data_IF_704507259075
#
_entry.id   IF_704507259075
#
_cell.length_a   1.000
_cell.length_b   1.000
_cell.length_c   1.000
_cell.angle_alpha   90.00
_cell.angle_beta   90.00
_cell.angle_gamma   90.00
#
_symmetry.space_group_name_H-M   'P 1'
#
loop_
_entity.id
_entity.type
_entity.pdbx_description
1 polymer ?
#
# COMPACT_ATOMS: atom_id res chain seq x y z
N UNK A 1 -37.19 37.73 -63.06
CA UNK A 1 -37.25 36.17 -63.34
C UNK A 1 -35.97 36.38 -62.39
N UNK A 2 -35.86 35.01 -61.72
CA UNK A 2 -35.14 34.40 -60.89
C UNK A 2 -36.21 35.17 -59.13
N UNK A 3 -36.34 34.07 -58.40
CA UNK A 3 -36.41 32.84 -57.91
C UNK A 3 -35.15 32.51 -57.07
N UNK A 4 -35.86 32.50 -56.06
CA UNK A 4 -35.17 31.63 -54.12
C UNK A 4 -34.44 31.00 -54.24
N UNK A 5 -33.23 31.12 -53.21
CA UNK A 5 -32.73 29.93 -52.37
C UNK A 5 -32.39 30.31 -50.75
N UNK A 6 -33.20 29.67 -50.22
CA UNK A 6 -33.07 29.06 -48.55
C UNK A 6 -31.89 28.22 -49.10
N UNK A 7 -30.64 28.29 -48.18
CA UNK A 7 -29.92 27.32 -48.35
C UNK A 7 -30.49 26.23 -47.05
N UNK A 8 -31.28 25.80 -47.07
CA UNK A 8 -30.93 24.29 -45.45
C UNK A 8 -30.10 23.48 -45.62
N UNK A 9 -28.84 23.78 -44.53
CA UNK A 9 -28.05 22.72 -44.39
C UNK A 9 -28.46 21.25 -43.65
N UNK A 10 -28.76 20.28 -45.04
CA UNK A 10 -29.20 19.09 -44.01
C UNK A 10 -27.60 18.45 -43.31
N UNK A 11 -27.38 18.41 -42.22
CA UNK A 11 -26.66 17.96 -41.71
C UNK A 11 -26.91 15.99 -41.51
N UNK A 12 -25.88 15.64 -42.39
CA UNK A 12 -26.02 13.84 -42.65
C UNK A 12 -24.97 12.98 -41.42
N UNK A 13 -25.74 12.73 -40.54
CA UNK A 13 -25.53 12.05 -39.69
C UNK A 13 -24.74 10.41 -40.33
N UNK A 14 -23.55 10.69 -40.17
CA UNK A 14 -23.20 9.51 -40.70
C UNK A 14 -22.78 8.88 -39.89
N UNK A 15 -23.32 7.27 -39.66
CA UNK A 15 -22.90 6.06 -38.20
C UNK A 15 -21.81 6.06 -38.34
N UNK A 16 -21.52 6.84 -36.49
CA UNK A 16 -19.74 6.04 -37.08
C UNK A 16 -19.98 4.42 -36.69
N UNK A 17 -18.79 3.79 -38.08
CA UNK A 17 -18.69 2.45 -37.57
C UNK A 17 -17.45 2.31 -36.60
N UNK A 18 -17.73 2.06 -35.76
CA UNK A 18 -16.10 1.62 -34.52
C UNK A 18 -16.05 0.54 -35.07
N UNK A 19 -14.09 0.73 -35.06
CA UNK A 19 -13.67 -0.65 -35.82
C UNK A 19 -13.61 -1.74 -34.64
N UNK A 20 -13.52 -2.90 -35.11
CA UNK A 20 -13.41 -4.04 -33.86
C UNK A 20 -12.71 -3.63 -32.70
N UNK A 21 -12.74 -4.51 -31.89
CA UNK A 21 -12.05 -4.43 -30.92
C UNK A 21 -11.19 -5.06 -30.96
N UNK A 22 -9.53 -5.01 -30.80
CA UNK A 22 -8.43 -5.88 -30.75
C UNK A 22 -8.62 -6.96 -29.27
N UNK A 23 -7.85 -8.02 -29.57
CA UNK A 23 -7.96 -9.20 -28.52
C UNK A 23 -7.36 -8.39 -27.40
N UNK A 24 -8.01 -9.18 -26.26
CA UNK A 24 -8.50 -8.53 -24.63
C UNK A 24 -8.77 -6.78 -24.70
N UNK A 25 -9.16 -6.30 -25.72
CA UNK A 25 -9.90 -4.87 -25.58
C UNK A 25 -11.42 -4.65 -24.92
N UNK A 26 -11.24 -3.85 -24.01
CA UNK A 26 -12.71 -3.84 -24.18
C UNK A 26 -13.55 -3.56 -25.17
N UNK A 27 -14.94 -4.07 -24.74
CA UNK A 27 -15.84 -4.35 -25.80
C UNK A 27 -17.22 -4.35 -25.31
N UNK A 28 -17.02 -3.60 -23.95
CA UNK A 28 -18.83 -3.26 -23.67
C UNK A 28 -18.58 -3.15 -22.08
N UNK A 29 -19.67 -2.52 -21.80
CA UNK A 29 -19.93 -1.98 -20.15
C UNK A 29 -20.75 -0.78 -20.40
N UNK A 30 -21.30 -0.18 -19.05
CA UNK A 30 -21.92 1.04 -19.15
C UNK A 30 -20.91 2.17 -18.84
N UNK A 31 -21.74 2.90 -19.99
CA UNK A 31 -21.01 4.19 -20.32
C UNK A 31 -19.60 3.89 -21.18
N UNK A 32 -19.31 2.84 -21.65
CA UNK A 32 -18.55 2.59 -22.97
C UNK A 32 -19.24 3.10 -24.37
N UNK A 33 -17.73 3.49 -24.83
CA UNK A 33 -18.32 4.25 -26.13
C UNK A 33 -17.64 3.56 -27.21
N UNK A 34 -16.85 3.04 -27.32
CA UNK A 34 -15.98 1.77 -28.06
C UNK A 34 -16.80 0.56 -29.06
N UNK A 35 -15.22 0.61 -29.23
CA UNK A 35 -15.78 -1.09 -30.05
C UNK A 35 -17.27 -1.99 -29.50
N UNK A 36 -18.13 -2.35 -29.92
CA UNK A 36 -19.18 -3.82 -29.26
C UNK A 36 -18.77 -4.94 -29.81
N UNK A 37 -17.66 -5.09 -30.64
CA UNK A 37 -17.47 -6.19 -31.28
C UNK A 37 -15.75 -6.48 -31.23
N UNK A 38 -15.71 -7.89 -31.55
CA UNK A 38 -14.03 -7.89 -31.13
C UNK A 38 -13.76 -8.46 -32.53
N UNK A 39 -12.50 -8.21 -32.54
CA UNK A 39 -11.65 -9.30 -33.96
C UNK A 39 -11.99 -10.44 -34.00
N UNK A 40 -11.65 -11.20 -34.85
CA UNK A 40 -11.96 -12.23 -35.62
C UNK A 40 -10.59 -13.44 -34.55
N UNK A 41 -11.43 -14.70 -33.76
CA UNK A 41 -11.21 -15.25 -33.14
C UNK A 41 -11.43 -15.17 -31.53
N UNK A 42 -12.06 -13.12 -31.16
CA UNK A 42 -12.39 -13.30 -30.43
C UNK A 42 -13.56 -13.01 -29.96
N UNK A 43 -14.38 -13.18 -28.71
CA UNK A 43 -15.74 -13.16 -28.16
C UNK A 43 -15.98 -11.76 -27.17
N UNK A 44 -16.86 -11.07 -27.14
CA UNK A 44 -17.48 -10.03 -26.18
C UNK A 44 -17.44 -10.97 -25.02
N UNK A 45 -16.87 -10.71 -23.87
CA UNK A 45 -17.37 -11.78 -22.91
C UNK A 45 -17.77 -10.69 -21.78
N UNK A 46 -19.14 -10.82 -21.50
CA UNK A 46 -19.64 -9.98 -20.51
C UNK A 46 -18.83 -10.26 -18.82
N UNK A 47 -17.94 -9.40 -18.00
CA UNK A 47 -17.27 -9.30 -16.74
C UNK A 47 -18.13 -8.82 -15.73
N UNK A 48 -18.57 -7.63 -16.33
CA UNK A 48 -19.95 -7.21 -15.15
C UNK A 48 -20.66 -5.56 -16.12
N UNK A 49 -21.16 -5.22 -14.93
CA UNK A 49 -22.06 -4.21 -15.86
C UNK A 49 -21.55 -2.60 -16.27
N UNK A 50 -20.08 -2.74 -15.92
CA UNK A 50 -19.15 -1.36 -16.28
C UNK A 50 -17.82 -2.36 -17.30
N UNK A 51 -18.18 -3.16 -17.24
CA UNK A 51 -16.96 -3.97 -18.42
C UNK A 51 -17.74 -5.42 -18.67
N UNK A 52 -16.84 -4.80 -20.19
CA UNK A 52 -16.61 -6.61 -21.17
C UNK A 52 -15.73 -6.61 -22.09
N UNK A 53 -14.62 -7.85 -21.82
CA UNK A 53 -13.55 -7.85 -22.67
C UNK A 53 -13.58 -9.01 -23.89
N UNK A 54 -12.75 -8.83 -24.44
CA UNK A 54 -12.91 -9.70 -25.99
C UNK A 54 -11.80 -10.91 -25.77
N UNK A 55 -12.18 -11.78 -25.23
CA UNK A 55 -11.77 -12.89 -24.96
C UNK A 55 -11.43 -14.06 -26.29
N UNK A 56 -10.62 -14.90 -26.09
CA UNK A 56 -10.23 -15.92 -27.71
C UNK A 56 -11.41 -16.61 -27.22
N UNK A 57 -12.49 -17.29 -28.17
CA UNK A 57 -13.46 -17.88 -28.49
C UNK A 57 -13.39 -19.58 -28.99
N UNK A 58 -12.85 -20.45 -28.52
CA UNK A 58 -12.93 -21.53 -28.94
C UNK A 58 -14.52 -22.03 -29.72
N UNK A 59 -13.75 -22.14 -31.43
CA UNK A 59 -15.49 -22.17 -31.99
C UNK A 59 -16.65 -22.62 -31.63
N UNK A 60 -18.17 -22.22 -31.26
CA UNK A 60 -19.16 -22.82 -30.73
C UNK A 60 -20.33 -21.79 -30.66
N UNK A 61 -21.11 -21.57 -31.54
CA UNK A 61 -22.04 -20.96 -31.37
C UNK A 61 -23.25 -21.21 -30.46
N UNK A 62 -23.10 -20.52 -29.15
CA UNK A 62 -24.93 -20.39 -28.93
C UNK A 62 -25.50 -19.17 -27.83
N UNK A 63 -26.25 -18.10 -28.77
CA UNK A 63 -26.52 -17.02 -28.20
C UNK A 63 -27.35 -16.85 -26.79
N UNK A 64 -26.93 -16.50 -25.74
CA UNK A 64 -28.01 -16.86 -24.65
C UNK A 64 -28.13 -15.21 -24.33
N UNK A 65 -29.58 -14.42 -24.24
CA UNK A 65 -30.19 -13.43 -24.21
C UNK A 65 -30.94 -14.08 -22.95
N UNK A 66 -30.31 -12.73 -22.45
CA UNK A 66 -31.36 -11.90 -20.68
C UNK A 66 -32.02 -11.98 -20.89
N UNK A 67 -33.62 -12.80 -19.87
CA UNK A 67 -34.59 -12.21 -19.39
C UNK A 67 -34.96 -10.91 -18.81
N UNK A 68 -36.12 -9.98 -19.20
CA UNK A 68 -36.15 -8.95 -19.30
C UNK A 68 -37.31 -8.67 -17.74
N UNK A 69 -37.37 -8.47 -17.05
CA UNK A 69 -38.69 -8.20 -16.11
C UNK A 69 -38.40 -6.71 -15.61
N UNK A 70 -40.23 -5.93 -15.56
CA UNK A 70 -39.82 -4.97 -15.83
C UNK A 70 -40.96 -4.22 -14.56
N UNK A 71 -40.48 -3.18 -14.19
CA UNK A 71 -41.27 -2.45 -13.19
C UNK A 71 -41.89 -2.58 -11.63
N UNK A 72 -42.11 -1.62 -10.63
CA UNK A 72 -42.54 -0.33 -11.06
C UNK A 72 -42.10 0.67 -9.52
N UNK A 73 -42.00 1.52 -10.14
CA UNK A 73 -41.57 2.72 -9.63
C UNK A 73 -42.76 2.98 -8.17
N UNK A 74 -42.77 3.55 -6.98
CA UNK A 74 -43.76 4.22 -6.32
C UNK A 74 -43.33 5.19 -4.77
N UNK A 75 -43.15 6.51 -5.22
CA UNK A 75 -42.72 7.63 -5.17
C UNK A 75 -44.19 7.55 -3.85
N UNK A 76 -43.45 7.87 -2.77
CA UNK A 76 -44.30 8.45 -1.45
C UNK A 76 -43.71 9.68 -0.41
N UNK A 77 -43.77 10.89 -1.02
CA UNK A 77 -43.12 11.86 -0.05
C UNK A 77 -43.68 12.11 1.64
N UNK A 78 -43.78 11.94 2.44
CA UNK A 78 -44.46 12.51 4.14
C UNK A 78 -43.43 13.01 5.01
N UNK A 79 -44.13 14.25 5.66
CA UNK A 79 -43.05 14.83 6.21
C UNK A 79 -43.45 14.69 8.04
N UNK A 80 -42.21 14.92 8.21
CA UNK A 80 -41.71 15.40 9.97
C UNK A 80 -42.52 15.02 10.85
N UNK A 81 -42.24 14.83 12.05
CA UNK A 81 -41.87 15.33 13.78
C UNK A 81 -40.55 14.85 14.26
N UNK A 82 -40.16 15.69 15.50
CA UNK A 82 -39.52 15.05 16.80
C UNK A 82 -40.30 14.89 17.32
N UNK A 83 -39.66 13.82 18.58
CA UNK A 83 -39.72 13.32 19.69
C UNK A 83 -37.97 12.88 20.13
N UNK A 84 -37.67 13.56 21.37
CA UNK A 84 -36.41 13.16 22.38
C UNK A 84 -37.16 12.47 23.48
N UNK A 85 -36.24 11.35 23.85
CA UNK A 85 -36.19 10.67 24.77
C UNK A 85 -34.17 10.24 24.84
N UNK A 86 -33.96 10.04 26.11
CA UNK A 86 -32.12 9.78 26.06
C UNK A 86 -32.13 8.81 26.55
N UNK A 87 -30.89 8.30 26.71
CA UNK A 87 -30.05 7.34 27.81
C UNK A 87 -29.08 6.43 27.19
N UNK A 88 -27.86 6.69 27.73
CA UNK A 88 -26.83 6.30 28.28
C UNK A 88 -25.42 5.76 26.83
N UNK A 89 -24.18 6.52 27.11
CA UNK A 89 -22.87 5.85 26.84
C UNK A 89 -22.93 5.09 26.07
N UNK A 90 -22.34 5.70 24.89
CA UNK A 90 -21.15 4.73 24.70
C UNK A 90 -19.68 5.58 23.87
N UNK A 91 -19.25 6.16 24.83
CA UNK A 91 -18.00 7.01 24.16
C UNK A 91 -17.16 6.31 23.20
N UNK A 92 -17.94 5.97 22.20
CA UNK A 92 -16.87 5.69 21.19
C UNK A 92 -16.11 7.05 20.53
N UNK A 93 -14.86 6.83 21.28
CA UNK A 93 -14.00 8.15 21.07
C UNK A 93 -13.25 7.92 19.29
N UNK A 94 -13.32 8.63 18.42
CA UNK A 94 -13.10 8.80 17.09
C UNK A 94 -11.35 8.94 17.39
N UNK A 95 -10.40 8.98 16.47
CA UNK A 95 -9.30 9.26 16.53
C UNK A 95 -9.24 10.62 16.92
N UNK A 96 -8.37 11.16 17.76
CA UNK A 96 -7.80 12.40 18.24
C UNK A 96 -7.70 13.15 16.46
N UNK A 97 -8.27 14.78 16.45
CA UNK A 97 -8.21 15.36 15.25
C UNK A 97 -6.33 15.83 15.60
N UNK A 98 -5.34 14.68 14.97
CA UNK A 98 -3.64 15.07 15.24
C UNK A 98 -2.84 13.70 14.63
N UNK A 99 -1.78 14.03 14.91
CA UNK A 99 -1.04 13.14 14.38
C UNK A 99 -0.72 11.87 15.64
N UNK A 100 -1.03 10.39 15.24
CA UNK A 100 -1.61 9.32 15.81
C UNK A 100 -0.08 8.67 16.45
N UNK A 101 0.92 9.07 15.94
CA UNK A 101 2.45 8.78 16.80
C UNK A 101 2.43 9.71 17.99
N UNK A 102 2.31 11.01 18.62
CA UNK A 102 2.75 11.73 18.93
C UNK A 102 1.40 11.45 20.19
N UNK A 103 3.00 11.52 21.70
CA UNK A 103 2.38 10.95 22.55
C UNK A 103 2.30 9.44 23.13
N UNK A 104 2.86 8.83 21.80
CA UNK A 104 2.39 7.40 21.85
C UNK A 104 3.78 6.27 22.29
N UNK A 105 4.31 5.05 22.93
CA UNK A 105 5.36 4.67 22.20
C UNK A 105 4.55 3.41 21.18
N UNK A 106 5.27 2.86 20.54
CA UNK A 106 5.27 1.79 19.77
C UNK A 106 5.63 0.67 19.79
N UNK A 107 4.90 -0.29 19.65
CA UNK A 107 5.03 -1.69 20.04
C UNK A 107 6.14 -2.48 19.25
N UNK A 108 7.01 -2.69 20.59
CA UNK A 108 7.99 -3.73 19.64
C UNK A 108 7.26 -5.04 19.20
N UNK A 109 8.16 -5.36 18.07
CA UNK A 109 6.99 -6.49 17.36
C UNK A 109 8.27 -7.89 17.84
N UNK A 110 7.26 -8.70 18.56
CA UNK A 110 7.72 -9.54 19.14
C UNK A 110 8.64 -10.73 18.17
N UNK A 111 8.18 -11.02 17.00
CA UNK A 111 8.65 -11.35 15.77
C UNK A 111 9.90 -11.30 16.03
N UNK A 112 9.70 -9.96 14.98
CA UNK A 112 11.37 -9.17 14.91
C UNK A 112 12.52 -9.76 15.90
N UNK A 113 11.98 -9.21 17.40
CA UNK A 113 12.95 -9.60 18.08
C UNK A 113 13.19 -11.00 18.16
N UNK A 114 12.47 -11.85 18.24
CA UNK A 114 12.53 -13.24 18.17
C UNK A 114 13.88 -13.75 17.18
N UNK A 115 13.40 -13.42 16.08
CA UNK A 115 14.38 -13.69 14.83
C UNK A 115 15.58 -12.95 15.26
N UNK A 116 16.01 -12.03 15.84
CA UNK A 116 17.14 -11.54 16.23
C UNK A 116 17.66 -11.94 17.43
N UNK A 117 16.56 -12.43 18.20
CA UNK A 117 17.25 -13.11 19.34
C UNK A 117 17.79 -14.29 19.01
N UNK A 118 17.19 -15.18 17.80
CA UNK A 118 17.48 -16.93 17.29
C UNK A 118 18.78 -16.80 16.92
N UNK A 119 18.56 -16.06 15.61
CA UNK A 119 19.06 -16.32 14.28
C UNK A 119 20.79 -15.32 14.52
N UNK A 120 19.95 -14.21 14.81
CA UNK A 120 21.27 -12.82 14.88
C UNK A 120 22.40 -13.21 15.67
N UNK A 121 21.97 -13.25 17.36
CA UNK A 121 22.71 -12.72 18.22
C UNK A 121 23.59 -14.21 18.43
N UNK A 122 23.01 -15.30 18.16
CA UNK A 122 24.18 -16.51 18.55
C UNK A 122 25.05 -16.75 17.78
N UNK A 123 25.13 -15.77 16.45
CA UNK A 123 26.05 -15.60 15.36
C UNK A 123 27.07 -14.10 15.15
N UNK A 124 26.83 -13.62 16.26
CA UNK A 124 27.27 -12.67 16.57
C UNK A 124 28.57 -11.98 17.94
N UNK A 125 29.40 -11.69 18.07
CA UNK A 125 30.18 -11.36 18.89
C UNK A 125 30.39 -9.96 19.56
N UNK A 126 30.89 -9.90 20.76
CA UNK A 126 31.07 -8.57 21.16
C UNK A 126 30.28 -7.58 20.87
N UNK A 127 30.36 -6.46 20.42
CA UNK A 127 30.02 -5.29 20.28
C UNK A 127 28.81 -5.30 19.45
N UNK A 128 28.74 -6.05 18.47
CA UNK A 128 27.68 -6.44 17.09
C UNK A 128 26.28 -7.38 17.87
N UNK A 129 26.93 -8.46 19.16
CA UNK A 129 25.96 -9.11 19.38
C UNK A 129 24.89 -7.58 20.42
N UNK A 130 25.88 -6.93 21.13
CA UNK A 130 25.14 -5.94 22.30
C UNK A 130 23.93 -4.80 21.18
N UNK A 131 24.64 -4.12 20.24
CA UNK A 131 23.71 -3.92 18.86
C UNK A 131 22.63 -4.44 18.36
N UNK A 132 23.22 -6.01 18.00
CA UNK A 132 21.72 -6.36 17.75
C UNK A 132 20.95 -6.48 18.71
N UNK A 133 20.80 -7.06 20.20
CA UNK A 133 20.02 -6.88 21.35
C UNK A 133 19.35 -4.98 21.09
N UNK A 134 20.05 -4.28 21.18
CA UNK A 134 19.09 -3.27 20.79
C UNK A 134 18.29 -2.65 19.29
N UNK A 135 18.55 -3.39 18.72
CA UNK A 135 18.33 -3.34 17.23
C UNK A 135 16.66 -3.92 17.64
N UNK A 136 16.61 -5.52 18.65
CA UNK A 136 15.61 -5.65 19.23
C UNK A 136 14.85 -5.28 19.71
N UNK A 137 14.90 -4.21 20.42
CA UNK A 137 14.05 -2.75 20.96
C UNK A 137 13.75 -2.06 20.03
N UNK A 138 13.82 -1.87 18.82
CA UNK A 138 13.36 -0.76 17.81
C UNK A 138 12.55 -1.26 17.22
N UNK A 139 10.94 -0.64 17.63
CA UNK A 139 9.51 -0.81 17.11
C UNK A 139 9.88 -0.57 15.68
N UNK A 140 9.45 -2.22 15.23
CA UNK A 140 9.17 -2.18 13.43
C UNK A 140 7.58 -3.01 13.03
N UNK A 141 6.64 -2.00 12.33
CA UNK A 141 5.53 -3.13 11.54
C UNK A 141 5.21 -4.26 12.12
N UNK A 142 4.45 -5.06 12.19
CA UNK A 142 4.13 -6.24 11.84
C UNK A 142 3.53 -6.98 10.93
N UNK A 143 3.90 -7.53 9.64
CA UNK A 143 3.47 -7.47 8.46
C UNK A 143 2.03 -8.63 8.50
N UNK A 144 0.99 -8.86 8.20
CA UNK A 144 -0.05 -9.47 7.78
C UNK A 144 0.20 -9.53 6.15
N UNK A 145 1.16 -10.57 5.73
CA UNK A 145 1.65 -10.37 4.51
C UNK A 145 0.87 -12.08 3.73
N UNK A 146 0.08 -12.64 4.74
CA UNK A 146 -1.01 -14.37 4.88
C UNK A 146 -1.80 -13.82 6.15
N UNK A 147 -3.02 -14.97 5.70
CA UNK A 147 -3.94 -14.73 6.85
C UNK A 147 -3.99 -15.12 7.71
N UNK A 148 -2.70 -16.36 7.76
CA UNK A 148 -2.37 -17.33 8.85
C UNK A 148 -1.36 -16.49 9.98
N UNK A 149 -1.10 -15.37 9.41
CA UNK A 149 -0.44 -14.26 10.67
C UNK A 149 -1.77 -13.22 11.37
N UNK A 150 -2.99 -13.45 10.87
CA UNK A 150 -3.67 -12.40 11.16
C UNK A 150 -4.46 -12.74 12.88
N UNK A 151 -3.60 -13.60 13.53
CA UNK A 151 -4.49 -14.49 14.87
C UNK A 151 -3.49 -13.94 15.95
N UNK A 152 -2.01 -13.79 15.18
CA UNK A 152 -1.05 -13.21 15.62
C UNK A 152 -1.14 -11.57 16.33
N UNK A 153 -1.83 -10.76 15.42
CA UNK A 153 -2.44 -9.30 15.26
C UNK A 153 -3.38 -9.06 17.10
N UNK A 154 -4.20 -10.00 17.28
CA UNK A 154 -5.21 -10.28 18.21
C UNK A 154 -4.11 -10.57 19.51
N UNK A 155 -2.65 -11.83 19.57
CA UNK A 155 -1.76 -11.61 20.47
C UNK A 155 -1.31 -10.44 20.83
N UNK A 156 -0.77 -9.72 20.19
CA UNK A 156 -0.35 -8.44 19.95
C UNK A 156 -1.33 -7.26 21.08
N UNK A 157 -2.55 -7.03 20.37
CA UNK A 157 -2.92 -6.22 20.43
C UNK A 157 -3.47 -6.68 22.01
N UNK A 158 -3.71 -7.82 22.81
CA UNK A 158 -3.88 -8.68 24.08
C UNK A 158 -2.80 -7.78 24.54
N UNK A 159 -1.56 -7.67 24.31
CA UNK A 159 -0.61 -7.46 25.08
C UNK A 159 -0.30 -5.72 25.30
N UNK A 160 -0.56 -5.36 24.34
CA UNK A 160 -0.90 -3.94 24.25
C UNK A 160 -1.67 -3.45 25.27
N UNK A 161 -2.85 -3.83 25.41
CA UNK A 161 -3.91 -3.60 26.06
C UNK A 161 -3.63 -4.20 27.65
N UNK A 162 -2.72 -4.88 27.85
CA UNK A 162 -2.25 -5.20 29.21
C UNK A 162 -1.16 -4.33 29.24
N UNK A 163 -0.20 -4.17 28.74
CA UNK A 163 1.26 -2.84 29.37
C UNK A 163 -0.16 -1.81 29.13
N UNK A 164 -0.64 -1.06 28.50
CA UNK A 164 -1.60 0.14 28.71
C UNK A 164 -2.48 0.50 30.13
N UNK A 165 -2.93 -1.02 30.81
CA UNK A 165 -3.50 -1.43 31.94
C UNK A 165 -3.16 -1.48 32.83
N UNK A 166 -1.27 -1.74 32.97
CA UNK A 166 -0.77 -1.03 33.64
C UNK A 166 0.28 -0.07 33.68
N UNK A 167 -0.20 1.08 33.44
CA UNK A 167 -0.01 2.11 33.50
C UNK A 167 1.25 2.75 32.58
N UNK A 168 1.28 1.96 31.12
CA UNK A 168 2.20 2.48 30.35
C UNK A 168 2.13 3.79 30.19
N UNK A 169 3.55 4.37 30.13
CA UNK A 169 3.57 5.99 29.78
C UNK A 169 4.57 6.66 29.09
N UNK A 170 4.67 6.82 27.62
CA UNK A 170 3.57 7.16 27.03
C UNK A 170 2.33 5.79 26.82
N UNK A 171 1.02 5.82 26.42
CA UNK A 171 0.27 4.72 26.32
C UNK A 171 0.58 4.11 25.05
N UNK A 172 0.69 2.63 24.69
CA UNK A 172 1.36 1.92 23.91
C UNK A 172 0.73 1.17 22.49
N UNK A 173 0.78 2.22 21.46
CA UNK A 173 0.16 1.89 20.04
C UNK A 173 0.77 0.64 19.47
N UNK A 174 -0.06 -0.01 18.81
CA UNK A 174 0.27 -1.00 17.50
C UNK A 174 0.68 -0.81 16.33
N UNK A 175 1.50 -1.34 15.60
CA UNK A 175 1.82 -0.69 14.39
C UNK A 175 1.97 -2.08 12.98
N UNK A 176 1.14 -2.14 12.08
CA UNK A 176 0.81 -3.25 11.23
C UNK A 176 0.49 -3.14 9.71
N UNK A 177 1.20 -4.06 9.12
CA UNK A 177 0.91 -3.47 7.38
C UNK A 177 -0.05 -4.76 7.55
N UNK A 178 -0.82 -4.08 6.32
CA UNK A 178 -2.09 -5.68 5.74
C UNK A 178 -1.57 -5.35 3.81
N UNK A 179 -1.30 -6.40 4.10
CA UNK A 179 -0.77 -6.71 2.32
C UNK A 179 -0.53 -8.37 1.84
N UNK A 180 -1.88 -8.36 1.67
CA UNK A 180 -2.47 -9.55 0.89
C UNK A 180 -3.30 -9.44 -0.32
N UNK A 181 -3.12 -8.65 -1.32
CA UNK A 181 -4.52 -8.31 -2.22
C UNK A 181 -4.19 -9.52 -3.01
N UNK A 182 -5.32 -9.89 -3.97
CA UNK A 182 -5.13 -10.74 -4.54
C UNK A 182 -4.76 -10.30 -5.70
N UNK A 183 -3.41 -11.41 -6.52
CA UNK A 183 -2.59 -10.96 -7.67
C UNK A 183 -1.55 -9.87 -7.03
N UNK A 184 -0.96 -10.00 -6.12
CA UNK A 184 -0.28 -8.89 -5.01
C UNK A 184 0.99 -8.89 -6.24
N UNK A 185 1.82 -7.68 -6.04
CA UNK A 185 3.04 -7.95 -6.97
C UNK A 185 3.06 -7.67 -8.49
N UNK A 186 1.95 -6.96 -9.28
CA UNK A 186 1.33 -7.56 -10.58
C UNK A 186 2.27 -6.71 -11.42
N UNK A 187 3.45 -5.75 -11.10
CA UNK A 187 4.55 -6.04 -12.39
C UNK A 187 5.85 -6.42 -11.63
N UNK A 188 5.96 -7.44 -10.35
CA UNK A 188 7.31 -8.01 -9.77
C UNK A 188 7.43 -9.41 -10.68
N UNK A 189 8.57 -10.10 -10.96
CA UNK A 189 8.80 -11.10 -11.63
C UNK A 189 7.98 -12.11 -10.90
N UNK A 190 8.08 -12.09 -9.39
CA UNK A 190 7.72 -13.13 -9.10
C UNK A 190 6.83 -12.83 -8.15
N UNK A 191 5.51 -13.32 -7.19
CA UNK A 191 4.65 -12.64 -5.66
C UNK A 191 4.95 -13.79 -5.23
N UNK A 192 5.04 -13.54 -3.71
CA UNK A 192 4.48 -14.35 -2.43
C UNK A 192 3.18 -14.22 -1.89
N UNK A 193 2.12 -13.62 -2.89
CA UNK A 193 0.53 -13.69 -2.73
C UNK A 193 -0.12 -14.98 -2.24
N UNK A 194 -0.82 -15.04 -1.67
CA UNK A 194 -1.63 -16.08 -1.75
C UNK A 194 -3.09 -16.63 -2.00
N UNK A 195 -3.22 -15.21 -2.23
CA UNK A 195 -4.56 -15.42 -3.40
C UNK A 195 -4.34 -14.48 -4.72
N UNK A 196 -4.86 -14.99 -5.89
CA UNK A 196 -5.11 -14.78 -6.90
C UNK A 196 -6.80 -14.92 -7.54
N UNK A 197 -6.93 -13.40 -7.97
CA UNK A 197 -8.13 -13.08 -8.65
C UNK A 197 -8.90 -14.38 -9.67
N UNK A 198 -8.27 -15.13 -10.21
CA UNK A 198 -8.61 -16.25 -10.93
C UNK A 198 -9.28 -17.76 -9.80
N UNK A 199 -8.52 -17.61 -8.72
CA UNK A 199 -9.09 -18.58 -7.76
C UNK A 199 -9.40 -18.29 -6.62
N UNK A 200 -10.93 -17.09 -6.45
CA UNK A 200 -11.70 -16.61 -5.70
C UNK A 200 -11.37 -15.31 -4.70
N UNK A 201 -9.79 -14.76 -4.86
CA UNK A 201 -9.21 -14.25 -4.28
C UNK A 201 -9.61 -12.65 -3.97
N UNK A 202 -10.86 -12.17 -4.66
CA UNK A 202 -11.28 -11.28 -4.27
C UNK A 202 -12.17 -11.35 -2.79
N UNK A 203 -13.08 -12.61 -2.64
CA UNK A 203 -13.61 -13.23 -1.65
C UNK A 203 -12.57 -13.59 -0.85
N UNK A 204 -11.87 -14.19 -0.67
CA UNK A 204 -10.76 -14.28 0.17
C UNK A 204 -10.17 -13.07 1.07
N UNK A 205 -10.06 -12.36 0.04
CA UNK A 205 -9.45 -10.71 0.25
C UNK A 205 -10.34 -10.36 1.50
N UNK A 206 -11.48 -10.36 1.05
CA UNK A 206 -12.43 -9.57 2.03
C UNK A 206 -12.65 -10.36 3.11
N UNK A 207 -12.56 -12.18 3.22
CA UNK A 207 -12.94 -12.56 4.52
C UNK A 207 -11.55 -12.31 5.45
N UNK A 208 -10.12 -12.06 4.78
CA UNK A 208 -9.14 -11.94 5.39
C UNK A 208 -9.06 -10.56 6.17
N UNK A 209 -9.73 -9.58 5.46
CA UNK A 209 -10.36 -8.19 5.92
C UNK A 209 -10.85 -7.94 7.05
N UNK A 210 -12.32 -8.90 6.94
CA UNK A 210 -13.04 -9.18 8.01
C UNK A 210 -12.43 -9.71 9.32
N UNK A 211 -11.91 -10.93 9.19
CA UNK A 211 -10.98 -11.62 10.52
C UNK A 211 -10.12 -10.38 10.99
N UNK A 212 -9.57 -9.50 10.52
CA UNK A 212 -8.69 -7.85 10.88
C UNK A 212 -9.84 -7.18 11.62
N UNK A 213 -10.58 -6.98 10.93
CA UNK A 213 -11.67 -5.95 11.55
C UNK A 213 -12.21 -6.22 12.88
N UNK A 214 -12.66 -7.84 13.15
CA UNK A 214 -13.04 -8.27 13.90
C UNK A 214 -12.26 -8.26 15.09
N UNK A 215 -10.62 -9.02 15.16
CA UNK A 215 -10.31 -8.31 16.04
C UNK A 215 -9.74 -6.83 16.63
N UNK A 216 -9.91 -6.01 15.93
CA UNK A 216 -9.67 -4.71 15.94
C UNK A 216 -10.89 -3.93 16.76
N UNK A 217 -12.13 -4.87 16.43
CA UNK A 217 -13.24 -4.42 17.24
C UNK A 217 -13.51 -4.84 18.51
N UNK A 218 -12.57 -6.31 18.85
CA UNK A 218 -12.30 -6.65 20.20
C UNK A 218 -11.34 -5.61 21.18
N UNK A 219 -10.51 -5.09 20.27
CA UNK A 219 -9.67 -4.61 21.01
C UNK A 219 -9.47 -2.40 20.53
N UNK A 220 -10.97 -2.14 21.08
CA UNK A 220 -10.89 -0.66 20.42
C UNK A 220 -10.80 -0.11 21.79
N UNK A 221 -10.27 -0.08 22.63
CA UNK A 221 -9.46 0.74 23.83
C UNK A 221 -7.89 0.63 22.95
N UNK A 222 -7.42 0.09 22.23
CA UNK A 222 -6.03 0.15 21.87
C UNK A 222 -6.11 1.08 20.61
N UNK A 223 -4.94 1.96 20.39
CA UNK A 223 -4.36 2.77 19.54
C UNK A 223 -4.03 1.78 18.33
N UNK A 224 -4.25 1.83 17.00
CA UNK A 224 -3.76 0.88 16.20
C UNK A 224 -3.44 1.81 14.97
N UNK A 225 -2.19 1.63 13.89
CA UNK A 225 -1.79 2.48 13.35
C UNK A 225 -1.45 1.12 11.87
N UNK A 226 -2.22 1.57 11.14
CA UNK A 226 -2.25 0.36 10.19
C UNK A 226 -2.19 0.71 8.95
N UNK A 227 -1.95 -0.11 7.84
CA UNK A 227 -1.89 0.45 6.56
C UNK A 227 -3.79 -0.27 5.90
N UNK A 228 -4.44 0.35 5.92
CA UNK A 228 -6.03 0.05 5.37
C UNK A 228 -7.22 -0.93 6.48
N UNK A 229 -7.64 -0.25 7.23
CA UNK A 229 -9.04 -0.44 8.09
C UNK A 229 -9.74 0.61 8.57
N UNK A 230 -11.50 0.81 8.35
CA UNK A 230 -11.94 1.72 8.68
C UNK A 230 -12.38 2.10 10.06
N UNK A 231 -11.81 2.01 11.31
CA UNK A 231 -12.19 1.93 12.28
C UNK A 231 -11.94 2.91 13.53
N UNK A 232 -12.73 3.58 14.34
CA UNK A 232 -12.39 4.84 15.44
C UNK A 232 -11.48 4.68 16.04
N UNK A 233 -10.24 3.47 16.49
CA UNK A 233 -9.10 3.49 17.12
C UNK A 233 -8.07 3.04 16.23
N UNK A 234 -8.47 3.25 14.61
CA UNK A 234 -7.28 3.02 13.65
C UNK A 234 -7.24 4.31 13.02
N UNK A 235 -5.59 4.37 12.68
CA UNK A 235 -5.12 5.25 11.53
C UNK A 235 -4.60 4.57 10.94
N UNK A 236 -4.81 5.42 9.21
CA UNK A 236 -4.48 4.55 8.33
C UNK A 236 -3.68 5.00 7.08
N UNK A 237 -2.39 5.01 6.91
CA UNK A 237 -1.55 5.24 5.87
C UNK A 237 -1.22 4.30 4.49
N UNK A 238 -2.33 5.20 3.21
CA UNK A 238 -2.26 3.89 2.12
C UNK A 238 -0.79 3.79 1.61
N UNK A 239 0.06 2.90 1.28
CA UNK A 239 1.10 3.00 0.68
C UNK A 239 1.28 3.84 -0.83
N UNK A 240 2.13 4.65 -1.21
CA UNK A 240 2.63 5.41 -2.13
C UNK A 240 3.57 5.51 -2.50
N UNK A 241 4.02 4.31 -2.58
CA UNK A 241 5.48 3.85 -3.22
C UNK A 241 6.74 4.91 -2.72
N UNK A 242 7.61 5.39 -3.53
CA UNK A 242 8.62 6.00 -3.21
C UNK A 242 9.23 7.54 -4.29
N UNK A 243 10.16 7.93 -3.83
CA UNK A 243 10.28 9.40 -4.99
C UNK A 243 11.25 8.50 -6.20
N UNK A 244 11.90 7.49 -6.08
CA UNK A 244 12.24 6.92 -7.20
C UNK A 244 10.97 6.73 -8.03
N UNK A 245 9.87 6.07 -8.02
CA UNK A 245 8.83 5.64 -8.36
C UNK A 245 8.00 6.45 -8.96
N UNK A 246 6.89 7.30 -7.61
CA UNK A 246 5.94 8.27 -8.12
C UNK A 246 6.02 9.65 -7.48
N UNK A 247 7.25 9.91 -7.23
CA UNK A 247 8.16 11.53 -7.31
C UNK A 247 8.19 11.77 -8.56
N UNK A 248 8.86 11.08 -9.93
CA UNK A 248 9.03 11.84 -11.13
C UNK A 248 7.77 12.44 -11.32
N UNK A 249 8.51 13.36 -12.07
CA UNK A 249 7.49 14.62 -12.93
C UNK A 249 6.16 13.96 -13.60
N UNK A 250 6.33 12.93 -14.30
CA UNK A 250 5.28 12.39 -15.27
C UNK A 250 4.38 11.98 -14.09
N UNK A 251 5.17 11.07 -13.29
CA UNK A 251 4.36 10.31 -12.40
C UNK A 251 3.34 10.99 -11.19
N UNK A 252 3.96 11.98 -10.69
CA UNK A 252 3.24 12.47 -9.82
C UNK A 252 2.10 13.51 -9.97
N UNK A 253 1.71 13.75 -11.03
CA UNK A 253 0.25 14.15 -11.27
C UNK A 253 -0.53 13.18 -11.12
N UNK A 254 -0.53 11.85 -12.28
CA UNK A 254 -1.34 10.73 -12.38
C UNK A 254 -1.78 9.69 -10.69
N UNK A 255 -0.46 9.84 -9.70
CA UNK A 255 -0.40 10.05 -8.51
C UNK A 255 -1.30 10.27 -7.43
N UNK A 256 -1.75 11.12 -7.27
CA UNK A 256 -2.08 12.16 -6.82
C UNK A 256 -3.65 12.32 -6.95
N UNK A 257 -3.84 12.25 -8.25
CA UNK A 257 -5.45 11.68 -8.85
C UNK A 257 -5.86 10.48 -8.86
N UNK A 258 -5.02 9.55 -8.52
CA UNK A 258 -5.73 7.91 -8.06
C UNK A 258 -6.13 8.32 -6.78
N UNK A 259 -4.82 8.48 -6.14
CA UNK A 259 -5.02 8.56 -4.32
C UNK A 259 -6.34 9.49 -3.61
N UNK A 260 -6.28 10.75 -4.33
CA UNK A 260 -7.56 11.13 -4.40
C UNK A 260 -9.14 10.67 -4.87
N UNK A 261 -8.75 10.15 -6.21
CA UNK A 261 -10.02 9.05 -6.06
C UNK A 261 -10.41 8.02 -5.42
N UNK A 262 -9.33 6.94 -5.09
CA UNK A 262 -9.60 6.15 -4.05
C UNK A 262 -10.53 6.92 -2.94
N UNK A 263 -9.47 7.55 -1.76
CA UNK A 263 -9.43 8.30 -0.73
C UNK A 263 -11.48 8.81 -1.07
N UNK A 264 -11.46 9.23 -1.98
CA UNK A 264 -12.90 10.16 -2.53
C UNK A 264 -14.00 8.72 -2.44
N UNK A 265 -13.86 7.86 -3.83
CA UNK A 265 -14.65 6.68 -2.96
C UNK A 265 -14.32 5.59 -2.28
N UNK A 266 -13.78 5.66 -1.07
CA UNK A 266 -14.14 5.37 0.34
C UNK A 266 -14.65 6.19 1.15
N UNK A 267 -15.60 6.97 0.57
CA UNK A 267 -16.65 7.93 1.40
C UNK A 267 -15.17 8.95 2.21
N UNK A 268 -14.27 9.45 2.24
CA UNK A 268 -13.17 10.46 2.77
C UNK A 268 -13.30 10.20 3.96
N UNK A 269 -12.77 8.70 4.50
CA UNK A 269 -12.85 8.20 5.85
C UNK A 269 -11.96 9.35 6.92
N UNK A 270 -12.00 9.51 7.96
CA UNK A 270 -11.39 10.19 8.53
C UNK A 270 -10.01 9.37 9.41
N UNK A 271 -10.33 8.10 9.40
CA UNK A 271 -9.31 7.43 9.56
C UNK A 271 -7.96 7.37 8.64
N UNK A 272 -8.47 7.87 7.14
CA UNK A 272 -7.12 7.59 6.51
C UNK A 272 -6.77 8.79 6.58
N UNK A 273 -5.20 8.75 7.49
CA UNK A 273 -4.39 9.73 7.55
C UNK A 273 -3.45 10.48 6.53
N UNK A 274 -3.26 9.77 6.21
CA UNK A 274 -2.29 10.16 4.91
C UNK A 274 -1.87 8.69 4.01
N UNK A 275 -0.35 9.11 3.53
CA UNK A 275 0.23 7.78 2.78
C UNK A 275 1.31 7.28 3.66
N UNK A 276 2.13 6.39 3.35
CA UNK A 276 2.99 5.53 3.72
C UNK A 276 4.50 5.32 2.92
N UNK A 277 5.71 6.07 2.72
CA UNK A 277 6.37 5.96 1.47
C UNK A 277 7.46 5.73 1.87
N UNK A 278 8.99 4.92 0.83
CA UNK A 278 9.84 4.30 0.73
C UNK A 278 9.59 3.15 1.59
N UNK A 279 8.56 2.28 1.82
CA UNK A 279 8.45 1.37 2.34
C UNK A 279 9.02 0.19 1.64
N UNK A 280 10.01 -0.70 2.43
CA UNK A 280 11.01 -1.48 1.92
C UNK A 280 11.93 -0.75 1.18
N UNK A 281 12.07 0.20 0.59
CA UNK A 281 13.26 0.81 0.06
C UNK A 281 14.52 1.34 0.86
N UNK A 282 15.03 2.79 0.30
CA UNK A 282 16.42 2.67 0.74
C UNK A 282 16.90 4.39 0.63
N UNK A 283 15.80 5.19 0.23
CA UNK A 283 15.63 6.51 -0.15
C UNK A 283 16.32 7.37 1.14
N UNK A 284 16.51 8.56 0.87
CA UNK A 284 16.81 9.35 2.01
C UNK A 284 16.30 10.57 2.17
N UNK A 285 16.00 10.71 3.50
CA UNK A 285 15.08 11.91 3.98
C UNK A 285 15.29 12.89 3.55
N UNK A 286 16.45 13.35 3.34
CA UNK A 286 16.96 14.31 2.59
C UNK A 286 18.45 14.10 2.68
N UNK A 287 18.91 14.79 1.77
CA UNK A 287 20.32 14.22 1.13
C UNK A 287 21.12 15.68 0.62
N UNK A 288 22.38 16.18 0.98
CA UNK A 288 23.40 17.54 0.21
C UNK A 288 23.43 17.44 -0.67
N UNK A 289 23.51 16.12 -1.94
CA UNK A 289 23.60 16.16 -3.07
C UNK A 289 22.59 14.96 -3.43
N UNK A 290 21.86 14.66 -4.58
CA UNK A 290 20.97 14.01 -5.05
C UNK A 290 21.83 12.65 -5.31
N UNK A 291 21.69 11.22 -5.44
CA UNK A 291 22.53 10.32 -5.74
C UNK A 291 22.92 10.07 -7.11
N UNK A 292 23.98 9.76 -7.65
CA UNK A 292 23.87 9.71 -9.47
C UNK A 292 22.55 8.98 -9.85
N UNK A 293 22.13 7.37 -9.05
CA UNK A 293 21.22 7.11 -9.65
C UNK A 293 19.94 7.68 -9.85
N UNK A 294 19.29 8.67 -9.35
CA UNK A 294 18.60 9.79 -9.58
C UNK A 294 18.47 10.66 -9.86
N UNK A 295 19.53 10.72 -10.95
CA UNK A 295 19.72 11.31 -12.06
C UNK A 295 18.68 11.69 -13.25
N UNK A 296 17.99 12.47 -13.44
CA UNK A 296 17.09 13.02 -14.36
C UNK A 296 15.41 13.61 -13.24
N UNK A 297 15.54 12.81 -11.82
CA UNK A 297 14.21 13.67 -11.15
C UNK A 297 14.51 14.95 -10.28
N UNK A 298 14.04 15.91 -10.15
CA UNK A 298 13.89 17.00 -9.48
C UNK A 298 13.63 15.87 -7.59
N UNK A 299 13.07 15.17 -7.73
CA UNK A 299 12.26 14.56 -6.83
C UNK A 299 13.46 13.44 -6.14
N UNK A 300 14.99 13.77 -5.65
CA UNK A 300 15.55 13.10 -5.79
C UNK A 300 15.58 12.56 -3.99
N UNK A 301 14.46 12.65 -3.35
CA UNK A 301 14.84 12.18 -1.58
C UNK A 301 13.08 12.37 -1.41
N UNK A 302 13.22 11.40 -0.18
CA UNK A 302 11.72 11.89 -0.03
C UNK A 302 10.89 12.89 0.26
N UNK A 303 11.51 13.72 1.10
CA UNK A 303 11.59 14.90 1.12
C UNK A 303 11.09 15.78 0.16
N UNK A 304 11.82 15.86 -0.49
CA UNK A 304 11.45 16.68 -2.31
C UNK A 304 9.96 16.11 -2.55
N UNK A 305 9.94 14.73 -2.68
CA UNK A 305 8.68 14.33 -3.11
C UNK A 305 7.82 14.00 -2.41
N UNK A 306 7.26 14.38 -1.21
CA UNK A 306 6.39 14.51 -0.50
C UNK A 306 5.73 16.38 -0.40
N UNK A 307 6.69 16.75 -0.28
CA UNK A 307 6.43 18.17 -0.44
C UNK A 307 5.84 19.09 -1.30
N UNK A 308 6.11 17.90 -3.06
CA UNK A 308 5.55 18.33 -4.25
C UNK A 308 4.55 17.47 -4.47
N UNK A 309 4.41 16.06 -3.73
CA UNK A 309 2.72 15.35 -3.67
C UNK A 309 1.62 16.12 -2.73
N UNK A 310 2.34 16.39 -1.89
CA UNK A 310 0.96 16.97 -1.06
C UNK A 310 -0.04 18.09 -1.47
N UNK A 311 0.99 19.08 -2.06
CA UNK A 311 -0.09 20.63 -2.69
C UNK A 311 -1.02 19.58 -3.61
N UNK A 312 -0.76 18.49 -4.44
CA UNK A 312 -1.48 18.15 -5.98
C UNK A 312 -2.63 17.45 -4.83
N UNK A 313 -2.36 16.33 -3.60
CA UNK A 313 -3.30 15.79 -2.88
C UNK A 313 -4.35 16.32 -2.54
N UNK A 314 -4.37 17.45 -2.25
CA UNK A 314 -5.17 18.63 -1.31
C UNK A 314 -5.86 19.19 -2.38
N UNK A 315 -5.37 19.57 -4.00
CA UNK A 315 -6.07 19.89 -4.95
C UNK A 315 -6.98 18.67 -5.29
N UNK A 316 -7.01 17.44 -4.84
CA UNK A 316 -7.58 16.26 -5.41
C UNK A 316 -8.66 15.98 -4.09
N UNK A 317 -8.59 16.85 -2.88
CA UNK A 317 -9.73 16.72 -1.89
C UNK A 317 -9.35 15.75 -0.66
N UNK A 318 -8.14 15.54 -0.89
CA UNK A 318 -6.84 14.53 0.08
C UNK A 318 -5.59 15.57 0.67
N UNK A 319 -5.82 16.12 1.67
CA UNK A 319 -5.14 16.59 2.66
C UNK A 319 -4.49 15.74 3.49
N UNK A 320 -3.58 14.83 2.68
CA UNK A 320 -2.43 13.80 3.33
C UNK A 320 -1.28 13.97 4.25
N UNK A 321 -1.27 13.63 5.51
CA UNK A 321 -0.04 13.34 5.59
C UNK A 321 0.85 12.09 5.65
N UNK A 322 2.00 12.31 6.25
CA UNK A 322 2.55 11.33 5.43
C UNK A 322 3.78 10.67 6.87
N UNK A 323 4.03 9.09 6.36
CA UNK A 323 5.49 8.64 6.99
C UNK A 323 5.82 8.01 6.28
N UNK A 324 7.75 7.70 6.55
CA UNK A 324 8.29 7.15 5.74
C UNK A 324 9.40 6.03 6.38
N UNK A 325 9.33 4.96 5.64
CA UNK A 325 10.31 4.04 6.50
C UNK A 325 11.56 4.58 6.10
N UNK A 326 12.36 4.29 7.24
CA UNK A 326 13.90 4.95 7.34
C UNK A 326 14.72 3.59 7.93
N UNK A 327 14.02 2.17 7.55
CA UNK A 327 14.45 0.98 8.53
C UNK A 327 15.78 0.82 7.55
N UNK A 328 16.30 0.99 6.59
CA UNK A 328 17.35 0.69 6.01
C UNK A 328 18.05 1.42 4.69
N UNK A 329 17.68 3.04 5.09
CA UNK A 329 17.92 4.21 4.53
C UNK A 329 19.20 4.96 5.25
N UNK A 330 20.34 4.05 6.34
CA UNK A 330 20.93 4.95 7.24
C UNK A 330 22.50 5.38 6.46
N UNK A 331 22.44 4.68 5.33
CA UNK A 331 23.61 5.13 3.86
C UNK A 331 23.17 5.75 3.18
N UNK A 332 23.83 7.03 2.47
CA UNK A 332 23.64 7.54 1.51
C UNK A 332 24.84 7.92 1.11
N UNK A 333 25.15 8.04 -0.29
CA UNK A 333 24.25 7.46 -1.53
C UNK A 333 23.92 6.26 -0.77
N UNK A 334 23.48 5.06 -1.56
CA UNK A 334 23.22 3.91 -1.25
C UNK A 334 24.59 2.84 -2.10
N UNK A 335 24.79 2.19 -2.21
CA UNK A 335 25.31 1.37 -3.86
C UNK A 335 24.80 0.67 -4.63
N UNK A 336 23.53 1.18 -5.13
CA UNK A 336 22.60 0.86 -5.92
C UNK A 336 23.21 1.21 -7.35
N UNK A 337 23.01 0.46 -8.33
CA UNK A 337 23.59 0.79 -9.66
C UNK A 337 22.24 1.89 -10.44
N UNK A 338 20.89 0.97 -10.30
CA UNK A 338 19.80 2.14 -10.52
C UNK A 338 18.88 2.01 -9.27
N UNK A 339 18.26 3.49 -9.40
CA UNK A 339 16.93 3.62 -8.56
C UNK A 339 16.19 2.38 -8.04
N UNK A 340 16.06 1.59 -9.46
CA UNK A 340 14.62 0.37 -9.22
C UNK A 340 15.54 -0.55 -8.84
N UNK A 341 17.37 -1.13 -8.73
CA UNK A 341 17.33 -1.75 -7.83
C UNK A 341 17.23 -2.24 -6.47
N UNK A 342 15.98 -3.00 -6.16
CA UNK A 342 15.04 -2.96 -4.74
C UNK A 342 15.74 -4.17 -4.01
N UNK A 343 16.20 -4.90 -4.52
CA UNK A 343 16.32 -6.37 -3.68
C UNK A 343 17.73 -6.49 -2.93
N UNK A 344 17.22 -6.90 -1.61
CA UNK A 344 18.71 -6.67 -0.81
C UNK A 344 20.28 -6.06 -1.14
N UNK A 345 19.84 -5.29 -1.14
CA UNK A 345 20.91 -3.68 -1.83
C UNK A 345 21.86 -4.13 -0.67
N UNK A 346 22.93 -4.09 -1.23
CA UNK A 346 24.24 -3.60 -0.74
C UNK A 346 24.84 -2.96 -0.11
N UNK A 347 25.89 -2.66 0.98
CA UNK A 347 26.30 -1.55 1.62
C UNK A 347 25.62 -0.46 2.29
N UNK A 348 24.11 -1.13 2.47
CA UNK A 348 22.83 -0.04 2.95
C UNK A 348 23.05 -0.13 5.17
N UNK A 349 22.56 0.67 5.58
CA UNK A 349 22.83 0.43 6.49
C UNK A 349 21.03 0.30 7.55
N UNK A 350 20.93 0.42 8.95
CA UNK A 350 19.51 0.57 9.43
C UNK A 350 19.89 2.42 9.37
N UNK A 351 18.43 2.95 9.32
CA UNK A 351 18.72 4.05 9.37
C UNK A 351 18.02 5.36 10.75
N UNK A 352 17.62 6.48 10.81
CA UNK A 352 16.91 6.72 11.41
C UNK A 352 16.08 6.37 12.45
N UNK A 353 15.62 6.25 13.50
CA UNK A 353 15.07 5.62 14.38
C UNK A 353 13.67 6.04 14.48
N UNK A 354 12.51 5.17 14.28
CA UNK A 354 11.40 5.65 15.22
C UNK A 354 11.36 6.55 16.01
N UNK A 355 10.76 7.76 15.11
CA UNK A 355 10.08 9.24 15.79
C UNK A 355 9.00 10.18 15.19
N UNK A 356 8.33 10.75 15.92
CA UNK A 356 7.89 12.13 15.63
C UNK A 356 8.62 13.68 15.19
N UNK A 357 9.95 13.50 15.87
CA UNK A 357 10.84 14.84 15.41
C UNK A 357 10.89 14.87 13.82
N UNK A 358 10.39 14.64 13.08
CA UNK A 358 10.52 14.77 11.86
C UNK A 358 10.89 15.82 10.61
N UNK A 359 11.19 16.98 11.99
CA UNK A 359 10.94 18.58 11.03
C UNK A 359 10.37 19.19 10.21
N UNK A 360 9.53 18.16 10.00
CA UNK A 360 8.26 18.49 8.77
C UNK A 360 7.14 18.71 9.02
N UNK A 361 6.15 19.37 8.48
CA UNK A 361 4.76 19.42 9.30
C UNK A 361 4.02 18.26 8.69
N UNK A 362 4.35 17.53 7.19
CA UNK A 362 3.82 17.20 6.53
C UNK A 362 3.84 15.68 6.95
N UNK A 363 4.99 15.22 7.55
CA UNK A 363 5.84 14.27 7.89
C UNK A 363 5.50 13.99 9.45
N UNK A 364 4.04 13.06 9.69
CA UNK A 364 4.23 12.52 11.01
C UNK A 364 4.84 11.58 12.00
N UNK A 365 5.79 10.95 11.34
CA UNK A 365 6.88 9.91 11.74
C UNK A 365 7.70 9.44 10.69
N UNK A 366 9.00 9.23 11.21
CA UNK A 366 9.77 8.61 10.62
C UNK A 366 9.47 6.73 11.22
N UNK A 367 9.33 6.22 10.58
CA UNK A 367 9.14 4.35 11.24
C UNK A 367 9.89 3.58 10.60
N UNK A 368 10.02 2.61 11.05
CA UNK A 368 10.49 1.49 10.22
C UNK A 368 9.41 0.01 9.58
N UNK A 369 8.89 0.63 8.68
CA UNK A 369 7.96 -0.52 7.76
C UNK A 369 8.87 -1.89 7.53
N UNK A 370 9.72 -2.12 7.21
CA UNK A 370 10.30 -2.97 6.27
C UNK A 370 11.04 -3.32 7.87
N UNK A 371 11.11 -4.85 8.36
CA UNK A 371 12.27 -5.49 9.40
C UNK A 371 13.49 -5.60 8.73
N UNK A 372 14.26 -4.97 8.99
CA UNK A 372 15.37 -5.21 8.23
C UNK A 372 16.36 -6.49 8.30
N UNK A 373 17.10 -7.57 7.86
CA UNK A 373 17.29 -8.41 8.21
C UNK A 373 16.36 -9.86 7.43
N UNK A 374 15.11 -9.42 7.61
CA UNK A 374 13.82 -10.31 6.44
C UNK A 374 14.47 -9.86 5.46
N UNK A 375 14.70 -10.82 4.29
CA UNK A 375 15.24 -11.24 3.40
C UNK A 375 14.24 -10.43 2.01
N UNK A 376 14.49 -9.66 0.91
CA UNK A 376 13.25 -9.35 0.08
C UNK A 376 13.31 -10.37 -1.10
N UNK A 377 13.84 -11.35 -1.45
CA UNK A 377 13.30 -12.36 -2.36
C UNK A 377 14.99 -13.22 -2.43
N UNK A 378 14.84 -14.26 -2.90
CA UNK A 378 15.99 -15.20 -3.28
C UNK A 378 16.75 -14.80 -3.95
N UNK A 379 18.19 -14.96 -4.14
CA UNK A 379 19.42 -15.22 -5.42
C UNK A 379 19.52 -16.37 -6.01
N UNK A 380 18.58 -17.50 -5.80
CA UNK A 380 18.59 -18.59 -6.50
C UNK A 380 17.57 -18.86 -7.29
N UNK A 381 18.87 -18.42 -8.88
CA UNK A 381 17.99 -18.72 -9.94
C UNK A 381 17.06 -20.08 -10.50
N UNK A 382 17.34 -20.53 -10.25
CA UNK A 382 16.24 -22.26 -10.10
C UNK A 382 15.03 -22.14 -9.21
N UNK A 383 14.95 -21.01 -8.24
CA UNK A 383 13.81 -21.28 -7.10
C UNK A 383 12.67 -20.73 -8.06
N UNK A 384 11.29 -21.43 -7.55
CA UNK A 384 10.84 -20.99 -8.44
C UNK A 384 9.87 -19.63 -7.98
N UNK A 385 10.37 -19.09 -7.04
CA UNK A 385 10.04 -17.76 -6.94
C UNK A 385 11.00 -16.47 -7.08
N UNK A 386 11.84 -17.09 -7.99
CA UNK A 386 13.23 -16.27 -8.57
C UNK A 386 12.62 -14.97 -9.02
N UNK A 387 13.27 -13.78 -8.31
CA UNK A 387 13.12 -11.91 -9.19
C UNK A 387 14.45 -11.65 -9.57
N UNK A 388 14.57 -11.47 -10.85
CA UNK A 388 16.18 -10.60 -11.26
C UNK A 388 16.71 -9.84 -10.82
N UNK A 389 15.87 -8.88 -10.21
CA UNK A 389 16.71 -8.34 -9.03
C UNK A 389 17.29 -8.31 -7.77
N UNK A 390 17.05 -9.81 -7.61
CA UNK A 390 17.52 -10.37 -6.11
C UNK A 390 18.99 -10.86 -6.83
N UNK A 391 19.35 -10.93 -8.33
CA UNK A 391 20.56 -11.60 -8.88
C UNK A 391 21.41 -10.21 -9.43
N UNK A 392 21.08 -8.97 -9.26
CA UNK A 392 21.74 -8.37 -9.17
C UNK A 392 23.32 -7.93 -8.84
N UNK A 393 23.78 -7.53 -9.46
CA UNK A 393 25.57 -7.20 -8.58
C UNK A 393 25.55 -6.54 -7.42
N UNK A 394 24.61 -5.78 -7.45
CA UNK A 394 24.13 -4.73 -6.09
C UNK A 394 23.34 -5.32 -4.93
N UNK A 395 22.70 -6.59 -5.40
CA UNK A 395 21.78 -7.15 -4.53
C UNK A 395 22.89 -8.13 -3.14
N UNK A 396 22.74 -8.30 -2.45
CA UNK A 396 23.97 -9.18 -1.32
C UNK A 396 23.05 -10.49 -1.61
N UNK A 397 24.52 -11.76 -1.99
CA UNK A 397 24.04 -12.74 -2.33
C UNK A 397 24.81 -13.87 -1.52
N UNK A 398 24.82 -15.25 -0.93
CA UNK A 398 23.29 -15.26 -1.60
C UNK A 398 22.62 -15.27 -0.62
N UNK A 399 21.07 -14.89 -1.28
CA UNK A 399 20.18 -14.42 -0.72
C UNK A 399 19.32 -15.61 -0.12
N UNK A 400 18.18 -15.90 0.99
CA UNK A 400 17.01 -16.74 1.47
C UNK A 400 15.72 -16.22 0.54
N UNK A 401 15.03 -17.12 0.45
CA UNK A 401 13.52 -17.00 0.10
C UNK A 401 12.65 -15.21 1.00
N UNK A 402 12.20 -14.98 -0.21
CA UNK A 402 11.39 -13.25 0.79
C UNK A 402 10.84 -13.40 2.32
N UNK A 403 10.86 -12.51 3.00
CA UNK A 403 10.69 -12.86 4.35
C UNK A 403 11.40 -13.86 5.68
N UNK A 404 12.63 -14.61 4.80
CA UNK A 404 13.26 -15.37 5.81
C UNK A 404 14.15 -14.86 6.05
N UNK A 405 15.32 -15.06 7.32
CA UNK A 405 16.78 -14.11 7.80
C UNK A 405 17.21 -14.15 7.15
N UNK A 406 18.04 -13.26 6.81
CA UNK A 406 19.20 -13.12 6.17
C UNK A 406 20.58 -12.56 6.52
N UNK A 407 20.82 -13.33 7.68
CA UNK A 407 21.75 -12.69 8.65
C UNK A 407 23.16 -12.22 8.40
N UNK A 408 23.43 -12.52 7.03
CA UNK A 408 24.57 -11.56 6.47
C UNK A 408 24.43 -10.30 6.11
N UNK A 409 22.80 -9.73 5.75
CA UNK A 409 22.36 -8.30 5.43
C UNK A 409 22.06 -7.85 6.73
N UNK A 410 21.64 -8.99 7.66
CA UNK A 410 21.44 -8.09 9.02
C UNK A 410 22.61 -7.47 9.72
N UNK A 411 23.81 -8.04 9.41
CA UNK A 411 25.49 -7.55 9.99
C UNK A 411 25.74 -6.80 9.16
N UNK A 412 25.19 -6.24 7.77
CA UNK A 412 25.60 -4.97 7.16
C UNK A 412 24.91 -4.02 7.55
N UNK A 413 23.01 -4.08 7.51
CA UNK A 413 22.68 -2.87 8.11
C UNK A 413 22.90 -2.87 9.49
N UNK A 414 23.09 -3.36 10.49
CA UNK A 414 24.09 -3.13 11.40
C UNK A 414 25.36 -2.78 11.28
N UNK A 415 26.70 -2.79 11.01
CA UNK A 415 27.77 -2.26 10.44
C UNK A 415 27.52 -1.13 10.37
N UNK A 416 26.49 -0.73 9.27
CA UNK A 416 26.50 0.48 8.22
C UNK A 416 25.75 1.59 9.31
N UNK A 417 25.15 1.02 10.61
CA UNK A 417 24.03 1.87 11.12
C UNK A 417 24.14 3.29 11.31
N UNK A 418 23.31 4.31 10.65
CA UNK A 418 23.26 5.44 11.19
C UNK A 418 21.93 6.22 11.50
N UNK A 419 21.99 6.40 12.84
CA UNK A 419 22.78 6.77 13.73
C UNK A 419 23.65 5.23 14.43
N UNK A 420 24.58 5.06 14.93
CA UNK A 420 24.83 3.81 15.26
C UNK A 420 24.13 3.17 16.43
N UNK A 421 24.25 2.01 17.05
CA UNK A 421 23.56 1.13 18.10
C UNK A 421 24.50 1.49 19.19
#
# INVERSE_FOLDING_TARGET
MGLKNVLLAAAAVAPTVYAQGAGYSQCGGQGWSGATTCVSGFTCTYTNEYYSQCLPGSGGGASSSRPTTTAPTTIVTSTKASTTTGSSATTTAAPAAGNPFVGKALYVNPYYASEISASAIPSLTGAMATKAAAVAKVPTFFWLDTADKVPTMGTYLSNIRALNKAGANPPVAGTFVVYDLPDRDCAAAASNGEYSIANNGVANYKAYIDSIVTILKNYSDTSVILIIVDLPNVSMYLDAGHAGWLGWSANIGPAAQLFGQVYKAAGSPSQVRGLATNVANYNAWTSSSCPSYTSGDSNCNEKLYINALAPLLTAQGFPAHFIMDTGRNGVQPTAQQAWGDWCNVIGTGFGVRPTTNTGDALEDAFVWVKPGGEADGTSNTTAARYDFHCGLSDALQPAPEAGTWFQAYFAQLLTNANPSF
#
